data_IF_988937490503
#
_entry.id   IF_988937490503
#
_cell.length_a   1.000
_cell.length_b   1.000
_cell.length_c   1.000
_cell.angle_alpha   90.00
_cell.angle_beta   90.00
_cell.angle_gamma   90.00
#
_symmetry.space_group_name_H-M   'P 1'
#
loop_
_entity.id
_entity.type
_entity.pdbx_description
1 polymer ?
#
# COMPACT_ATOMS: atom_id res chain seq x y z
N UNK A 1 -7.27 11.93 7.30
CA UNK A 1 -6.96 10.13 7.72
C UNK A 1 -5.30 10.78 6.77
N UNK A 2 -4.61 9.37 6.82
CA UNK A 2 -3.62 9.01 6.69
C UNK A 2 -3.37 7.38 5.85
N UNK A 3 -2.70 7.22 5.02
CA UNK A 3 -2.81 5.84 3.83
C UNK A 3 -1.62 5.33 4.51
N UNK A 4 -1.25 3.91 4.31
CA UNK A 4 0.08 2.84 4.88
C UNK A 4 -0.19 1.70 3.75
N UNK A 5 0.71 1.39 2.96
CA UNK A 5 1.03 -0.42 2.88
C UNK A 5 1.62 -1.18 4.04
N UNK A 6 0.25 -1.66 4.12
CA UNK A 6 0.50 -3.14 5.60
C UNK A 6 1.69 -4.45 5.11
N UNK A 7 1.11 -4.69 4.06
CA UNK A 7 1.65 -5.60 3.17
C UNK A 7 1.66 -5.59 1.74
N UNK A 8 2.75 -6.64 1.56
CA UNK A 8 2.75 -6.67 0.12
C UNK A 8 3.22 -8.20 -0.53
N UNK A 9 2.01 -8.92 -1.13
CA UNK A 9 2.69 -9.98 -1.72
C UNK A 9 3.16 -9.79 -3.03
N UNK A 10 4.17 -10.64 -3.56
CA UNK A 10 5.38 -11.20 -2.36
C UNK A 10 6.42 -9.93 -1.80
N UNK A 11 6.57 -10.98 -0.66
CA UNK A 11 7.14 -10.22 0.56
C UNK A 11 8.22 -9.17 0.26
N UNK A 12 8.76 -9.34 -1.11
CA UNK A 12 9.91 -8.46 -1.38
C UNK A 12 9.47 -7.41 -2.23
N UNK A 13 8.11 -7.01 -2.67
CA UNK A 13 7.87 -5.96 -3.24
C UNK A 13 7.51 -4.20 -2.37
N UNK A 14 7.90 -4.60 -0.77
CA UNK A 14 7.34 -3.34 -0.79
C UNK A 14 8.28 -2.08 -0.97
N UNK A 15 8.98 -2.08 -1.72
CA UNK A 15 10.15 -1.01 -2.38
C UNK A 15 9.32 -0.81 -3.62
N UNK A 16 9.05 -1.52 -4.55
CA UNK A 16 8.01 -1.47 -5.28
C UNK A 16 6.86 -0.82 -5.93
N UNK A 17 6.12 -0.41 -4.68
CA UNK A 17 4.93 0.24 -4.38
C UNK A 17 4.89 1.71 -3.97
N UNK A 18 4.43 2.75 -3.32
CA UNK A 18 4.72 3.64 -2.30
C UNK A 18 3.10 4.26 -2.46
N UNK A 19 2.81 4.52 -1.53
CA UNK A 19 1.38 5.07 -1.17
C UNK A 19 1.84 6.65 -0.58
N UNK A 20 1.36 7.99 -1.67
CA UNK A 20 1.22 9.03 -0.57
C UNK A 20 0.34 9.09 0.27
N UNK A 21 0.25 9.48 1.80
CA UNK A 21 0.07 9.51 3.21
C UNK A 21 -1.12 10.09 3.07
N UNK A 22 -1.59 11.20 2.29
CA UNK A 22 -2.40 11.96 2.20
C UNK A 22 -3.41 11.93 1.59
N UNK A 23 -2.80 11.57 0.30
CA UNK A 23 -3.82 11.40 -0.78
C UNK A 23 -4.56 9.73 -0.76
N UNK A 24 -3.71 9.09 -0.80
CA UNK A 24 -3.75 7.70 -0.82
C UNK A 24 -3.20 7.28 -2.56
N UNK A 25 -2.41 8.10 -3.42
CA UNK A 25 -2.11 7.78 -4.56
C UNK A 25 -1.02 6.60 -3.81
N UNK A 26 -1.29 5.54 -5.06
CA UNK A 26 -0.52 4.42 -5.65
C UNK A 26 0.51 4.74 -6.33
N UNK A 27 1.62 4.66 -5.91
CA UNK A 27 2.77 4.62 -7.93
C UNK A 27 3.51 3.76 -7.51
N UNK A 28 4.35 3.31 -8.20
CA UNK A 28 5.63 2.40 -8.72
C UNK A 28 6.60 3.12 -8.54
N UNK A 29 7.63 2.38 -7.92
CA UNK A 29 9.34 2.70 -7.42
C UNK A 29 9.99 2.24 -8.26
N UNK A 30 9.41 0.54 -9.00
CA UNK A 30 10.62 0.09 -10.02
C UNK A 30 9.22 -0.78 -10.94
N UNK A 31 10.50 -1.55 -11.64
CA UNK A 31 9.42 -2.28 -13.20
C UNK A 31 8.65 -3.17 -12.27
N UNK A 32 7.74 -3.35 -13.15
CA UNK A 32 6.57 -4.60 -12.65
C UNK A 32 7.33 -5.61 -13.87
N UNK A 33 7.35 -7.15 -13.95
CA UNK A 33 7.55 -7.67 -15.08
C UNK A 33 7.03 -8.85 -14.71
N UNK A 34 5.92 -9.12 -15.36
CA UNK A 34 4.76 -10.41 -15.11
C UNK A 34 5.24 -11.55 -15.42
N UNK A 35 6.52 -12.10 -16.08
CA UNK A 35 6.64 -13.43 -16.27
C UNK A 35 7.71 -13.65 -15.18
N UNK A 36 8.09 -12.75 -14.29
CA UNK A 36 8.48 -12.74 -12.93
C UNK A 36 7.43 -12.89 -11.51
N UNK A 37 6.59 -12.47 -11.55
CA UNK A 37 5.66 -11.90 -10.77
C UNK A 37 3.89 -11.75 -11.16
N UNK A 38 3.19 -12.51 -11.66
CA UNK A 38 1.98 -12.20 -12.12
C UNK A 38 1.05 -11.38 -11.20
N UNK A 39 0.92 -11.46 -9.83
CA UNK A 39 -0.28 -10.90 -9.08
C UNK A 39 0.36 -10.50 -7.75
N UNK A 40 0.25 -9.17 -7.57
CA UNK A 40 0.59 -8.29 -6.52
C UNK A 40 -0.47 -7.79 -6.00
N UNK A 41 -0.37 -8.49 -4.55
CA UNK A 41 -1.67 -8.13 -3.62
C UNK A 41 -0.99 -6.96 -2.35
N UNK A 42 -1.57 -5.90 -2.28
CA UNK A 42 -1.58 -5.24 -1.30
C UNK A 42 -2.35 -4.91 -0.21
N UNK A 43 -2.04 -4.56 0.99
CA UNK A 43 -2.75 -4.38 2.11
C UNK A 43 -2.74 -3.30 2.36
N UNK A 44 -3.56 -2.07 2.33
CA UNK A 44 -3.74 -0.58 2.52
C UNK A 44 -4.75 -0.25 3.79
N UNK A 45 -4.11 0.32 4.67
CA UNK A 45 -4.65 1.26 5.62
C UNK A 45 -5.11 2.08 5.60
N UNK A 46 -6.60 2.91 5.89
CA UNK A 46 -6.79 4.04 5.88
C UNK A 46 -6.83 4.18 7.67
N UNK A 47 -6.03 5.08 8.17
CA UNK A 47 -6.18 5.64 9.62
C UNK A 47 -6.63 7.18 9.57
N UNK A 48 -8.26 7.23 10.23
CA UNK A 48 -8.38 8.82 10.46
C UNK A 48 -7.59 9.29 11.59
N UNK A 49 -8.03 10.98 11.62
CA UNK A 49 -7.38 12.29 12.89
C UNK A 49 -8.35 12.25 13.72
N UNK A 50 -9.41 11.43 13.89
CA UNK A 50 -10.24 10.99 15.32
C UNK A 50 -9.68 10.65 16.55
N UNK A 51 -10.14 11.10 17.53
CA UNK A 51 -10.00 10.81 19.00
C UNK A 51 -11.09 9.95 19.87
N UNK A 52 -11.30 8.71 19.81
CA UNK A 52 -10.11 7.93 19.16
C UNK A 52 -10.03 7.41 17.91
N UNK A 53 -8.69 7.44 17.04
CA UNK A 53 -8.49 7.32 15.55
C UNK A 53 -9.18 6.05 15.66
N UNK A 54 -10.00 5.85 13.99
CA UNK A 54 -10.65 4.67 13.51
C UNK A 54 -9.44 4.53 12.22
N UNK A 55 -9.68 2.75 11.92
CA UNK A 55 -9.13 2.46 10.76
C UNK A 55 -9.65 1.18 10.40
N UNK A 56 -9.82 1.62 9.04
CA UNK A 56 -10.26 0.73 7.95
C UNK A 56 -9.66 -0.02 7.09
N UNK A 57 -9.33 -1.30 6.65
CA UNK A 57 -8.36 -1.86 5.76
C UNK A 57 -9.09 -2.85 5.18
N UNK A 58 -8.87 -2.69 3.47
CA UNK A 58 -9.39 -3.66 2.71
C UNK A 58 -8.44 -3.62 1.69
#
# INVERSE_FOLDING_TARGET
FSYSILSSIPAGNRDLFTIDTKNGEIRLRGVLDFEDVRLHELQIAARDQGTPPLSGHC
#
